data_IF_851757985549
#
_entry.id   IF_851757985549
#
_cell.length_a   1.000
_cell.length_b   1.000
_cell.length_c   1.000
_cell.angle_alpha   90.00
_cell.angle_beta   90.00
_cell.angle_gamma   90.00
#
_symmetry.space_group_name_H-M   'P 1'
#
loop_
_entity.id
_entity.type
_entity.pdbx_description
1 polymer ?
#
# COMPACT_ATOMS: atom_id res chain seq x y z
N UNK A 1 11.36 39.05 -9.25
CA UNK A 1 12.15 37.96 -8.30
C UNK A 1 10.94 37.23 -7.88
N UNK A 2 10.73 35.99 -8.02
CA UNK A 2 10.34 35.19 -6.88
C UNK A 2 10.99 34.52 -6.22
N UNK A 3 10.40 34.86 -5.08
CA UNK A 3 11.28 34.66 -3.63
C UNK A 3 10.22 33.52 -3.36
N UNK A 4 11.34 32.13 -3.59
CA UNK A 4 10.99 30.95 -3.72
C UNK A 4 11.44 29.96 -1.91
N UNK A 5 10.50 29.29 -1.58
CA UNK A 5 11.65 28.51 -0.47
C UNK A 5 11.51 27.58 -0.99
N UNK A 6 13.25 26.97 -0.36
CA UNK A 6 13.97 25.22 -0.65
C UNK A 6 13.67 24.73 0.57
N UNK A 7 13.62 23.42 0.86
CA UNK A 7 13.77 22.70 1.58
C UNK A 7 15.01 22.00 1.57
N UNK A 8 16.01 21.48 2.36
CA UNK A 8 17.27 21.28 2.61
C UNK A 8 16.87 19.75 3.81
N UNK A 9 17.27 19.04 2.92
CA UNK A 9 17.46 17.85 3.47
C UNK A 9 18.92 17.12 3.60
N UNK A 10 18.98 16.40 4.60
CA UNK A 10 20.36 15.49 4.73
C UNK A 10 19.71 13.67 5.57
N UNK A 11 19.72 13.12 4.79
CA UNK A 11 19.12 11.33 4.89
C UNK A 11 20.21 10.96 6.00
N UNK A 12 21.54 11.31 5.69
CA UNK A 12 22.49 10.14 5.90
C UNK A 12 23.43 11.23 7.50
N UNK A 13 23.98 10.59 8.30
CA UNK A 13 25.21 11.19 9.69
C UNK A 13 25.86 11.51 8.45
N UNK A 14 26.44 13.04 8.60
CA UNK A 14 27.83 13.10 8.33
C UNK A 14 27.74 13.55 6.97
N UNK A 15 26.45 13.79 6.14
CA UNK A 15 26.11 14.43 5.05
C UNK A 15 25.67 15.53 5.18
N UNK A 16 26.05 16.83 4.27
CA UNK A 16 25.92 17.80 4.26
C UNK A 16 23.89 18.21 3.68
N UNK A 17 23.59 19.20 4.60
CA UNK A 17 22.15 19.40 4.28
C UNK A 17 22.49 20.30 2.43
N UNK A 18 21.24 19.61 1.88
CA UNK A 18 21.17 19.90 0.24
C UNK A 18 20.12 20.08 -0.47
N UNK A 19 19.24 20.64 -1.20
CA UNK A 19 18.01 20.48 -1.97
C UNK A 19 17.62 19.14 -1.47
N UNK A 20 16.01 19.17 -1.18
CA UNK A 20 15.57 17.92 -0.79
C UNK A 20 15.57 17.16 -2.59
N UNK A 21 15.08 18.11 -3.51
CA UNK A 21 14.67 17.52 -4.82
C UNK A 21 16.44 16.84 -5.34
N UNK A 22 17.23 17.06 -4.96
CA UNK A 22 18.30 16.45 -5.42
C UNK A 22 18.92 15.57 -4.85
N UNK A 23 18.81 15.06 -3.18
CA UNK A 23 19.14 14.06 -2.42
C UNK A 23 18.43 13.06 -2.22
N UNK A 24 17.19 13.37 -2.03
CA UNK A 24 15.96 12.44 -1.47
C UNK A 24 15.64 11.39 -2.60
N UNK A 25 15.97 10.06 -2.63
CA UNK A 25 15.23 9.06 -3.36
C UNK A 25 13.87 9.04 -3.20
N UNK A 26 12.98 8.80 -4.59
CA UNK A 26 11.60 8.71 -4.50
C UNK A 26 10.51 8.28 -3.15
N UNK A 27 11.41 7.32 -3.03
CA UNK A 27 10.78 6.95 -1.62
C UNK A 27 10.77 7.77 -0.62
N UNK A 28 11.59 8.20 -0.39
CA UNK A 28 12.72 9.76 1.05
C UNK A 28 11.11 10.14 0.99
N UNK A 29 11.38 11.02 -0.65
CA UNK A 29 10.71 12.23 -0.70
C UNK A 29 8.91 11.73 -1.05
N UNK A 30 8.79 10.86 -1.05
CA UNK A 30 6.72 10.62 -0.72
C UNK A 30 7.00 10.10 0.96
N UNK A 31 7.79 10.02 1.58
CA UNK A 31 7.83 9.42 2.98
C UNK A 31 7.99 10.91 3.58
N UNK A 32 8.74 11.76 3.06
CA UNK A 32 9.00 12.99 3.68
C UNK A 32 7.55 14.02 3.16
N UNK A 33 6.91 13.89 2.27
CA UNK A 33 5.52 14.39 2.11
C UNK A 33 4.46 13.96 3.00
N UNK A 34 4.83 12.64 2.82
CA UNK A 34 3.79 11.81 3.63
C UNK A 34 3.72 12.46 5.32
N UNK A 35 5.14 12.55 5.61
CA UNK A 35 5.02 13.34 7.40
C UNK A 35 4.77 15.05 6.94
N UNK A 36 4.96 15.43 6.36
CA UNK A 36 4.25 17.22 6.17
C UNK A 36 2.66 17.33 5.88
N UNK A 37 2.01 16.20 5.14
CA UNK A 37 1.02 16.20 4.95
C UNK A 37 0.05 15.94 6.40
N UNK A 38 0.63 14.91 7.30
CA UNK A 38 0.41 14.49 9.08
C UNK A 38 0.30 16.21 9.44
N UNK A 39 1.65 16.79 9.44
CA UNK A 39 1.84 17.63 10.20
C UNK A 39 0.85 18.66 9.97
N UNK A 40 0.21 18.99 8.46
CA UNK A 40 -0.50 20.13 7.90
C UNK A 40 -2.21 19.64 8.02
N UNK A 41 -2.27 18.15 8.38
CA UNK A 41 -3.79 17.54 7.86
C UNK A 41 -4.83 18.53 8.55
N UNK A 42 -4.64 19.52 9.31
CA UNK A 42 -5.64 20.03 9.83
C UNK A 42 -6.31 21.11 9.16
N UNK A 43 -5.82 21.48 8.47
CA UNK A 43 -5.08 22.89 7.70
C UNK A 43 -5.46 22.66 6.27
N UNK A 44 -5.02 21.59 5.49
CA UNK A 44 -4.92 21.44 4.15
C UNK A 44 -6.27 20.94 3.78
N UNK A 45 -7.01 21.88 2.56
CA UNK A 45 -8.29 21.53 2.16
C UNK A 45 -8.25 20.10 1.24
N UNK A 46 -7.29 19.27 1.06
CA UNK A 46 -7.28 18.13 0.47
C UNK A 46 -7.91 16.99 0.81
N UNK A 47 -9.21 16.47 0.08
CA UNK A 47 -9.67 15.57 0.49
C UNK A 47 -9.91 14.21 0.02
N UNK A 48 -8.67 14.04 -0.77
CA UNK A 48 -8.22 12.70 -0.83
C UNK A 48 -6.70 13.17 -1.31
N UNK A 49 -6.16 12.01 -0.89
CA UNK A 49 -4.64 11.78 -1.28
C UNK A 49 -4.34 10.43 -1.30
N UNK A 50 -3.42 9.84 -2.90
CA UNK A 50 -2.83 8.74 -3.40
C UNK A 50 -1.48 8.73 -3.15
N UNK A 51 -1.32 7.69 -2.52
CA UNK A 51 0.10 7.31 -2.37
C UNK A 51 0.45 6.40 -2.93
N UNK A 52 1.79 6.11 -3.95
CA UNK A 52 2.32 5.32 -4.45
C UNK A 52 3.65 4.75 -4.18
N UNK A 53 3.83 3.63 -4.17
CA UNK A 53 5.42 3.14 -4.02
C UNK A 53 6.31 4.27 -2.34
N UNK A 54 5.47 4.49 -1.40
CA UNK A 54 5.33 5.00 -0.32
C UNK A 54 6.42 3.62 0.71
N UNK A 55 6.12 2.69 0.17
CA UNK A 55 6.76 1.70 1.13
C UNK A 55 8.07 0.66 0.40
N UNK A 56 8.46 1.56 -0.80
CA UNK A 56 9.43 0.80 -1.52
C UNK A 56 11.18 1.24 -0.52
N UNK A 57 11.81 -0.24 -0.64
CA UNK A 57 13.33 -0.03 0.46
C UNK A 57 13.02 -0.43 1.95
N UNK A 58 11.62 0.20 2.82
CA UNK A 58 11.67 -0.62 4.27
C UNK A 58 10.95 -0.93 4.15
N UNK A 59 11.33 -1.65 5.43
CA UNK A 59 10.33 -2.94 6.03
C UNK A 59 10.63 -2.70 7.69
N UNK A 60 9.60 -3.80 8.60
CA UNK A 60 9.48 -3.88 10.13
C UNK A 60 9.10 -2.29 10.31
N UNK A 61 9.86 -1.90 11.30
CA UNK A 61 8.97 -0.61 12.34
C UNK A 61 8.63 0.62 11.62
N UNK A 62 9.45 0.70 10.35
CA UNK A 62 9.26 1.55 9.32
C UNK A 62 7.81 1.27 8.69
N UNK A 63 8.13 0.53 7.74
CA UNK A 63 6.83 0.19 7.60
C UNK A 63 5.22 0.43 8.20
N UNK A 64 5.56 0.16 9.73
CA UNK A 64 4.79 -0.09 10.46
C UNK A 64 4.64 1.94 11.24
N UNK A 65 5.32 2.56 10.88
CA UNK A 65 5.09 4.18 11.18
C UNK A 65 4.63 4.86 10.04
N UNK A 66 4.77 3.85 8.47
CA UNK A 66 3.93 4.78 7.24
C UNK A 66 2.59 3.70 7.74
N UNK A 67 2.51 2.99 7.74
CA UNK A 67 0.92 2.59 8.14
C UNK A 67 0.11 3.34 8.92
N UNK A 68 0.80 3.61 10.40
CA UNK A 68 0.15 4.36 11.35
C UNK A 68 -0.01 5.79 10.82
N UNK A 69 0.57 6.52 9.85
CA UNK A 69 0.59 7.55 9.59
C UNK A 69 -0.31 7.72 8.48
N UNK A 70 -0.35 6.71 7.41
CA UNK A 70 -1.56 7.02 7.08
C UNK A 70 -3.12 6.71 7.52
N UNK A 71 -3.18 5.82 7.95
CA UNK A 71 -4.23 5.85 8.83
C UNK A 71 -4.95 6.75 9.66
N UNK A 72 -3.68 7.65 10.08
CA UNK A 72 -3.89 8.49 10.86
C UNK A 72 -4.68 9.85 9.43
N UNK A 73 -3.88 10.19 8.60
CA UNK A 73 -4.22 10.95 7.76
C UNK A 73 -5.50 10.29 7.30
N UNK A 74 -5.90 9.38 6.94
CA UNK A 74 -7.16 8.11 6.70
C UNK A 74 -8.07 9.39 7.39
N UNK A 75 -8.00 9.64 8.68
CA UNK A 75 -9.17 9.72 10.16
C UNK A 75 -10.02 11.06 9.58
N UNK A 76 -9.25 11.73 8.18
CA UNK A 76 -10.18 13.08 8.02
C UNK A 76 -10.29 12.98 6.51
N UNK A 77 -9.73 12.08 5.73
CA UNK A 77 -9.57 12.06 4.58
C UNK A 77 -9.61 11.02 3.48
N UNK A 78 -10.25 11.13 2.58
CA UNK A 78 -9.70 9.47 1.72
C UNK A 78 -7.93 9.14 1.55
N UNK A 79 -7.64 8.25 1.81
CA UNK A 79 -6.32 7.85 1.65
C UNK A 79 -5.97 6.64 0.81
N UNK A 80 -5.75 6.49 -0.49
CA UNK A 80 -5.74 5.30 -1.53
C UNK A 80 -4.26 5.61 -1.51
N UNK A 81 -3.85 3.91 -0.96
CA UNK A 81 -2.62 3.83 -1.23
C UNK A 81 -2.38 2.32 -1.82
N UNK A 82 -1.14 2.35 -2.73
CA UNK A 82 -0.92 0.92 -3.52
C UNK A 82 0.68 0.29 -2.63
N UNK A 83 0.62 -0.77 -2.45
CA UNK A 83 1.40 -1.54 -0.91
C UNK A 83 1.64 -2.99 -1.50
N UNK A 84 2.89 -3.38 -1.32
CA UNK A 84 2.86 -4.52 -1.16
C UNK A 84 3.13 -5.40 0.20
N UNK A 85 3.01 -4.28 1.08
CA UNK A 85 3.92 -4.47 2.68
C UNK A 85 2.39 -4.86 3.31
N UNK A 86 2.65 -6.35 3.74
CA UNK A 86 1.11 -6.59 4.89
C UNK A 86 0.76 -5.89 6.10
N UNK A 87 1.63 -5.15 6.58
CA UNK A 87 1.04 -4.19 7.80
C UNK A 87 0.45 -3.05 7.08
N UNK A 88 0.78 -2.75 5.70
CA UNK A 88 -0.29 -1.34 5.60
C UNK A 88 -1.35 -1.87 4.89
N UNK A 89 -1.57 -2.91 3.96
CA UNK A 89 -2.71 -3.19 3.70
C UNK A 89 -3.49 -4.13 5.04
N UNK A 90 -2.76 -4.37 6.16
CA UNK A 90 -3.47 -5.17 7.45
C UNK A 90 -4.48 -3.60 8.28
N UNK A 91 -3.51 -2.53 8.14
CA UNK A 91 -4.37 -1.38 8.78
C UNK A 91 -5.18 -0.21 8.27
N UNK A 92 -5.38 -0.96 6.54
CA UNK A 92 -6.29 -0.09 6.05
C UNK A 92 -7.41 -0.25 5.94
N UNK A 93 -8.71 0.55 5.97
CA UNK A 93 -10.13 0.52 6.60
C UNK A 93 -10.74 -0.55 5.31
N UNK A 94 -10.48 -0.96 3.80
CA UNK A 94 -10.46 -1.36 3.19
C UNK A 94 -8.98 -1.65 2.09
N UNK A 95 -9.58 -3.01 1.97
CA UNK A 95 -8.37 -3.89 1.38
C UNK A 95 -9.25 -4.12 -0.11
N UNK A 96 -8.36 -3.66 -1.03
CA UNK A 96 -8.57 -3.70 -2.37
C UNK A 96 -7.48 -4.92 -3.15
N UNK A 97 -7.81 -5.90 -3.51
CA UNK A 97 -6.92 -6.60 -4.34
C UNK A 97 -6.77 -6.46 -6.19
N UNK A 98 -5.62 -6.30 -6.58
CA UNK A 98 -5.32 -5.79 -7.77
C UNK A 98 -5.32 -6.84 -8.72
N UNK A 99 -5.70 -7.77 -9.95
CA UNK A 99 -5.42 -8.81 -10.50
C UNK A 99 -5.41 -8.61 -12.21
N UNK A 100 -4.74 -9.67 -12.71
CA UNK A 100 -4.51 -9.80 -13.91
C UNK A 100 -5.76 -10.95 -14.48
N UNK A 101 -6.17 -10.65 -15.54
CA UNK A 101 -7.61 -11.87 -16.21
C UNK A 101 -6.86 -11.57 -18.19
N UNK A 102 -6.99 -12.51 -18.38
CA UNK A 102 -6.82 -12.89 -19.78
C UNK A 102 -8.17 -12.67 -20.59
N UNK A 103 -8.85 -12.11 -21.13
CA UNK A 103 -10.16 -12.26 -21.61
C UNK A 103 -9.60 -12.56 -23.41
N UNK A 104 -10.41 -13.66 -23.55
CA UNK A 104 -10.71 -14.06 -24.99
C UNK A 104 -12.02 -12.91 -26.10
N UNK A 105 -11.61 -12.57 -26.56
CA UNK A 105 -12.78 -11.66 -27.41
C UNK A 105 -12.87 -12.54 -28.59
N UNK A 106 -13.82 -12.22 -29.75
CA UNK A 106 -13.82 -12.63 -31.11
C UNK A 106 -14.79 -11.09 -32.02
N UNK A 107 -12.99 -11.11 -32.58
CA UNK A 107 -13.06 -9.63 -33.53
C UNK A 107 -13.53 -10.69 -34.55
N UNK A 108 -14.53 -9.63 -35.27
CA UNK A 108 -15.16 -9.31 -37.01
C UNK A 108 -13.96 -8.87 -37.45
N UNK A 109 -13.26 -10.23 -38.45
CA UNK A 109 -12.64 -9.32 -39.50
C UNK A 109 -13.19 -9.20 -40.44
N UNK A 110 -12.59 -7.71 -41.50
CA UNK A 110 -13.34 -7.90 -42.82
C UNK A 110 -13.75 -8.93 -43.76
N UNK A 111 -13.23 -10.15 -43.26
CA UNK A 111 -13.19 -11.46 -44.51
C UNK A 111 -14.24 -12.21 -43.86
N UNK A 112 -14.76 -11.90 -43.30
CA UNK A 112 -16.11 -13.00 -42.56
C UNK A 112 -15.61 -14.61 -41.59
N UNK A 113 -14.45 -14.53 -41.36
CA UNK A 113 -13.77 -15.47 -40.52
C UNK A 113 -13.44 -14.19 -39.46
N UNK A 114 -14.12 -14.96 -38.16
CA UNK A 114 -14.17 -14.18 -37.32
C UNK A 114 -12.71 -14.56 -36.53
N UNK A 115 -11.69 -13.48 -36.21
CA UNK A 115 -10.71 -13.83 -35.60
C UNK A 115 -10.63 -13.61 -33.35
N UNK A 116 -9.68 -14.64 -33.06
CA UNK A 116 -9.64 -14.95 -31.93
C UNK A 116 -8.61 -14.10 -31.34
N UNK A 117 -9.15 -12.86 -30.39
CA UNK A 117 -8.25 -11.93 -30.04
C UNK A 117 -7.76 -12.40 -28.64
N UNK A 118 -6.64 -12.29 -27.70
CA UNK A 118 -6.60 -12.54 -25.90
C UNK A 118 -6.27 -10.97 -25.86
N UNK A 119 -6.61 -10.53 -24.75
CA UNK A 119 -6.02 -9.32 -24.08
C UNK A 119 -6.11 -9.61 -22.37
N UNK A 120 -5.34 -8.89 -21.76
CA UNK A 120 -5.40 -9.03 -20.58
C UNK A 120 -5.48 -7.49 -20.14
N UNK A 121 -6.75 -7.76 -19.24
CA UNK A 121 -6.96 -6.68 -18.20
C UNK A 121 -6.97 -7.00 -16.88
N UNK A 122 -7.16 -5.69 -16.28
CA UNK A 122 -7.13 -5.17 -14.74
C UNK A 122 -8.65 -5.94 -14.30
N UNK A 123 -8.59 -6.33 -12.77
CA UNK A 123 -9.34 -6.46 -12.04
C UNK A 123 -9.08 -5.91 -10.46
N UNK A 124 -10.23 -5.28 -10.39
CA UNK A 124 -9.62 -4.74 -8.80
C UNK A 124 -10.90 -5.03 -8.00
N UNK A 125 -10.79 -6.41 -7.15
CA UNK A 125 -12.06 -6.19 -6.37
C UNK A 125 -11.90 -6.19 -4.36
N UNK A 126 -12.44 -5.66 -4.01
CA UNK A 126 -12.73 -5.54 -2.54
C UNK A 126 -12.87 -6.86 -1.94
N UNK A 127 -11.83 -7.08 -0.75
CA UNK A 127 -11.83 -8.31 -0.05
C UNK A 127 -12.49 -8.23 0.69
N UNK A 128 -13.46 -9.41 1.13
CA UNK A 128 -14.33 -9.94 2.47
C UNK A 128 -13.35 -10.48 3.45
N UNK A 129 -13.28 -10.47 4.62
CA UNK A 129 -12.89 -10.35 5.72
C UNK A 129 -12.00 -11.58 5.91
N UNK A 130 -12.25 -13.01 5.35
CA UNK A 130 -11.58 -14.21 4.97
C UNK A 130 -10.67 -14.15 3.97
N UNK A 131 -11.36 -13.31 2.58
CA UNK A 131 -10.19 -13.08 1.51
C UNK A 131 -8.81 -11.94 1.69
N UNK A 132 -9.26 -11.08 2.78
CA UNK A 132 -8.07 -10.21 3.03
C UNK A 132 -7.21 -10.78 4.14
N UNK A 133 -7.39 -11.95 4.91
CA UNK A 133 -6.48 -12.55 5.54
C UNK A 133 -5.87 -13.39 4.57
N UNK A 134 -6.48 -14.06 3.88
CA UNK A 134 -5.94 -15.02 2.96
C UNK A 134 -4.32 -14.06 2.47
N UNK A 135 -4.61 -12.85 1.85
CA UNK A 135 -4.45 -11.93 0.54
C UNK A 135 -2.89 -11.59 1.85
N UNK A 136 -3.32 -10.78 3.09
CA UNK A 136 -1.98 -10.63 3.93
C UNK A 136 -1.31 -12.22 3.86
N UNK A 137 -1.62 -13.06 4.28
CA UNK A 137 -0.94 -14.12 4.42
C UNK A 137 0.04 -14.43 2.88
N UNK A 138 -0.51 -14.35 1.98
CA UNK A 138 0.25 -14.67 0.53
C UNK A 138 1.24 -13.71 0.35
N UNK A 139 0.49 -11.96 0.89
CA UNK A 139 1.65 -10.96 0.58
C UNK A 139 3.07 -11.37 1.98
N UNK A 140 2.71 -12.08 3.47
CA UNK A 140 3.97 -12.59 3.99
C UNK A 140 4.65 -13.65 3.78
N UNK A 141 4.07 -14.45 3.13
CA UNK A 141 4.44 -15.83 2.63
C UNK A 141 5.60 -15.87 1.55
N UNK A 142 5.29 -14.29 0.88
CA UNK A 142 6.29 -14.08 -0.26
C UNK A 142 6.11 -14.44 -1.80
N UNK A 143 4.50 -14.05 -2.00
CA UNK A 143 3.44 -14.89 -3.07
C UNK A 143 4.48 -15.74 -4.03
N UNK A 144 4.14 -17.03 -4.13
CA UNK A 144 4.29 -17.41 -5.59
C UNK A 144 3.04 -17.19 -6.23
N UNK A 145 2.96 -16.27 -7.52
CA UNK A 145 1.81 -16.15 -8.51
C UNK A 145 1.28 -17.55 -9.06
N UNK A 146 0.22 -17.80 -8.72
CA UNK A 146 -0.98 -18.67 -9.07
C UNK A 146 -1.39 -19.43 -8.31
N UNK A 147 -3.16 -19.08 -8.91
CA UNK A 147 -4.11 -20.23 -8.19
C UNK A 147 -3.77 -21.12 -8.76
N UNK A 148 -2.80 -22.01 -8.03
CA UNK A 148 -3.06 -23.84 -7.72
C UNK A 148 -2.74 -23.82 -6.44
N UNK A 149 -4.55 -24.76 -6.01
CA UNK A 149 -4.52 -25.63 -4.87
C UNK A 149 -3.11 -26.79 -4.74
N UNK A 150 -2.23 -27.08 -4.70
CA UNK A 150 -1.33 -27.82 -5.13
C UNK A 150 -1.43 -28.00 -3.42
N UNK A 151 -2.02 -29.22 -3.40
CA UNK A 151 -1.96 -29.61 -1.97
C UNK A 151 -0.32 -30.31 -1.25
N UNK A 152 0.55 -29.29 -0.82
CA UNK A 152 1.27 -29.52 0.02
C UNK A 152 1.00 -29.40 1.62
N UNK A 153 0.47 -30.14 2.21
CA UNK A 153 -0.08 -30.39 3.56
C UNK A 153 1.51 -29.89 4.54
N UNK A 154 1.30 -29.61 5.06
CA UNK A 154 2.24 -29.71 6.79
C UNK A 154 3.20 -27.96 6.87
N UNK A 155 2.92 -27.37 7.73
CA UNK A 155 3.74 -26.32 8.36
C UNK A 155 3.88 -24.86 7.55
N UNK A 156 4.16 -24.71 6.83
CA UNK A 156 4.24 -23.21 5.83
C UNK A 156 3.21 -22.40 5.50
N UNK A 157 2.38 -23.14 5.09
CA UNK A 157 1.09 -21.93 5.27
C UNK A 157 0.19 -22.07 6.29
N UNK A 158 0.10 -22.71 7.38
CA UNK A 158 -0.47 -22.33 8.66
C UNK A 158 0.53 -21.10 9.61
N UNK A 159 1.62 -21.08 9.04
CA UNK A 159 2.20 -19.82 9.83
C UNK A 159 2.38 -18.47 8.98
N UNK A 160 2.20 -18.72 7.63
CA UNK A 160 1.49 -17.24 6.77
C UNK A 160 0.27 -16.89 7.70
N UNK A 161 -0.97 -18.02 7.34
CA UNK A 161 -2.06 -17.43 8.47
C UNK A 161 -1.68 -17.02 9.49
N UNK A 162 -1.96 -17.17 10.38
CA UNK A 162 -1.34 -17.19 11.72
C UNK A 162 -0.55 -15.83 11.77
N UNK A 163 0.27 -15.33 10.85
CA UNK A 163 1.13 -14.17 10.98
C UNK A 163 -0.12 -12.78 10.45
N UNK A 164 -0.75 -13.11 9.60
CA UNK A 164 -1.70 -12.50 8.62
C UNK A 164 -2.71 -12.55 10.02
N UNK A 165 -3.19 -13.32 10.87
CA UNK A 165 -4.40 -12.90 11.82
C UNK A 165 -3.28 -12.13 13.05
N UNK A 166 -1.94 -12.00 13.78
CA UNK A 166 -1.68 -11.48 13.89
C UNK A 166 -1.02 -10.36 13.72
N UNK A 167 -1.17 -9.84 12.64
CA UNK A 167 -1.25 -8.41 12.03
C UNK A 167 -2.44 -8.11 11.73
N UNK A 168 -3.91 -8.29 11.96
CA UNK A 168 -4.65 -8.28 11.62
C UNK A 168 -5.11 -7.45 13.40
N UNK A 169 -5.17 -8.38 14.07
CA UNK A 169 -5.18 -8.16 15.82
C UNK A 169 -4.40 -6.74 16.20
N UNK A 170 -3.06 -6.79 15.76
CA UNK A 170 -2.14 -6.00 15.98
C UNK A 170 -2.57 -4.48 15.64
N UNK A 171 -3.63 -4.34 14.17
CA UNK A 171 -3.59 -3.12 13.20
C UNK A 171 -4.90 -2.76 14.09
N UNK A 172 -5.79 -3.57 14.62
CA UNK A 172 -7.02 -3.29 15.55
C UNK A 172 -6.51 -2.83 16.73
N UNK A 173 -5.59 -3.38 17.58
CA UNK A 173 -4.95 -2.45 18.50
C UNK A 173 -4.56 -0.89 18.33
N UNK A 174 -3.34 -0.52 17.54
CA UNK A 174 -3.23 0.26 16.89
C UNK A 174 -4.20 1.17 16.60
N UNK A 175 -5.29 1.36 15.99
CA UNK A 175 -6.36 1.76 15.50
C UNK A 175 -6.86 2.09 16.34
N UNK A 176 -7.10 1.51 17.48
CA UNK A 176 -8.06 2.24 19.29
C UNK A 176 -6.97 2.96 19.48
N UNK A 177 -5.43 2.39 19.90
CA UNK A 177 -4.74 3.48 20.84
C UNK A 177 -4.91 5.16 19.47
N UNK A 178 -4.34 5.19 18.61
CA UNK A 178 -4.71 6.11 17.76
C UNK A 178 -6.24 7.43 18.10
N UNK A 179 -6.85 6.45 17.40
CA UNK A 179 -8.45 7.17 18.12
C UNK A 179 -8.94 7.50 18.81
N UNK A 180 -7.99 6.92 20.54
CA UNK A 180 -7.85 7.52 22.10
C UNK A 180 -6.68 8.63 21.73
N UNK A 181 -5.62 9.05 21.07
CA UNK A 181 -5.06 9.93 21.05
C UNK A 181 -5.81 11.30 20.66
N UNK A 182 -6.24 10.88 19.30
CA UNK A 182 -7.04 11.98 18.94
C UNK A 182 -8.36 12.85 19.48
N UNK A 183 -8.78 11.94 20.84
CA UNK A 183 -9.76 12.29 21.43
C UNK A 183 -9.36 13.03 22.67
N UNK A 184 -8.15 13.55 23.15
CA UNK A 184 -7.25 13.84 23.82
C UNK A 184 -7.21 15.56 23.57
#
# INVERSE_FOLDING_TARGET
MQIGITFEFSPNPGEPMQPLNETASGGEMSRFLLALKTCFAQIDPIGTLVFDEIDVGVSGRVSQAIALQLYQLGRDRQVLCVTHQPIVAAIADRHFHVSKHVVTESVAVSNGAGAISERTTVRVQLLEPNQRKQELAQLAGGGSVAVEVSKKKGKSKDSAVVFAESLLSQSAELKQQISQTLSK
#
